data_IF_533529440039
#
_entry.id   IF_533529440039
#
_cell.length_a   1.000
_cell.length_b   1.000
_cell.length_c   1.000
_cell.angle_alpha   90.00
_cell.angle_beta   90.00
_cell.angle_gamma   90.00
#
_symmetry.space_group_name_H-M   'P 1'
#
loop_
_entity.id
_entity.type
_entity.pdbx_description
1 polymer ?
#
# COMPACT_ATOMS: atom_id res chain seq x y z
N UNK A 1 5.58 -14.54 -2.88
CA UNK A 1 5.97 -15.06 -4.36
C UNK A 1 4.18 -14.52 -4.46
N UNK A 2 3.43 -15.03 -4.40
CA UNK A 2 1.82 -14.49 -4.16
C UNK A 2 1.38 -13.04 -4.49
N UNK A 3 1.58 -12.48 -2.82
CA UNK A 3 1.65 -11.34 -2.87
C UNK A 3 2.19 -10.19 -3.66
N UNK A 4 3.40 -10.22 -4.46
CA UNK A 4 3.97 -9.73 -5.40
C UNK A 4 3.06 -9.29 -6.76
N UNK A 5 2.22 -10.62 -7.23
CA UNK A 5 1.58 -10.78 -8.38
C UNK A 5 0.59 -10.61 -8.19
N UNK A 6 -0.24 -10.28 -6.61
CA UNK A 6 -1.66 -9.52 -6.73
C UNK A 6 -1.24 -7.96 -6.58
N UNK A 7 -0.57 -8.04 -5.34
CA UNK A 7 -0.15 -5.79 -5.69
C UNK A 7 0.12 -5.82 -6.97
N UNK A 8 0.48 -6.48 -7.83
CA UNK A 8 0.93 -5.85 -9.53
C UNK A 8 -0.14 -5.61 -10.26
N UNK A 9 -0.79 -7.16 -9.86
CA UNK A 9 -2.10 -7.07 -10.56
C UNK A 9 -3.19 -5.61 -10.35
N UNK A 10 -3.32 -5.09 -8.95
CA UNK A 10 -3.76 -3.92 -8.24
C UNK A 10 -3.30 -2.58 -8.65
N UNK A 11 -1.51 -2.64 -9.18
CA UNK A 11 -0.93 -1.45 -9.74
C UNK A 11 -1.17 -1.29 -11.23
N UNK A 12 -1.27 -2.76 -12.17
CA UNK A 12 -1.95 -2.53 -13.33
C UNK A 12 -3.18 -2.00 -13.84
N UNK A 13 -3.80 -2.35 -12.79
CA UNK A 13 -5.35 -1.95 -12.55
C UNK A 13 -5.36 -0.33 -12.84
N UNK A 14 -4.75 0.04 -11.91
CA UNK A 14 -4.78 1.64 -11.72
C UNK A 14 -3.68 2.11 -12.97
N UNK A 15 -2.61 1.41 -13.26
CA UNK A 15 -2.25 2.39 -14.28
C UNK A 15 -2.80 1.82 -15.70
N UNK A 16 -3.85 1.24 -15.90
CA UNK A 16 -4.99 0.91 -16.72
C UNK A 16 -5.97 2.19 -16.82
N UNK A 17 -6.13 2.63 -15.58
CA UNK A 17 -7.20 3.15 -15.05
C UNK A 17 -6.90 4.64 -14.31
N UNK A 18 -5.51 5.09 -15.36
CA UNK A 18 -5.34 6.24 -14.26
C UNK A 18 -5.94 7.43 -14.34
N UNK A 19 -6.42 8.00 -15.29
CA UNK A 19 -7.08 9.25 -15.36
C UNK A 19 -8.35 8.94 -13.72
N UNK A 20 -9.28 8.08 -14.07
CA UNK A 20 -9.72 7.44 -12.69
C UNK A 20 -9.44 7.86 -11.51
N UNK A 21 -8.01 6.65 -11.35
CA UNK A 21 -7.52 6.58 -10.39
C UNK A 21 -6.43 8.08 -9.48
N UNK A 22 -6.28 8.86 -10.56
CA UNK A 22 -5.68 10.46 -10.52
C UNK A 22 -6.95 11.20 -9.70
N UNK A 23 -8.37 10.85 -10.53
CA UNK A 23 -9.27 12.08 -9.82
C UNK A 23 -9.93 11.58 -8.62
N UNK A 24 -10.16 10.03 -8.54
CA UNK A 24 -10.33 9.77 -7.30
C UNK A 24 -9.31 9.79 -5.73
N UNK A 25 -8.25 9.37 -5.94
CA UNK A 25 -6.88 10.27 -5.04
C UNK A 25 -6.52 11.02 -4.91
N UNK A 26 -6.71 12.12 -5.88
CA UNK A 26 -6.30 13.31 -5.65
C UNK A 26 -7.39 14.65 -4.96
N UNK A 27 -8.81 14.02 -5.19
CA UNK A 27 -9.69 14.35 -5.09
C UNK A 27 -10.46 13.71 -3.47
N UNK A 28 -9.80 12.74 -3.45
CA UNK A 28 -10.31 12.44 -1.84
C UNK A 28 -10.19 13.22 -0.91
N UNK A 29 -11.07 14.03 -0.26
CA UNK A 29 -10.98 14.78 0.88
C UNK A 29 -11.11 13.59 2.02
N UNK A 30 -11.31 12.45 1.97
CA UNK A 30 -11.76 11.49 3.03
C UNK A 30 -9.97 10.94 3.18
N UNK A 31 -10.09 11.09 4.43
CA UNK A 31 -8.76 10.52 5.11
C UNK A 31 -8.77 9.22 5.16
N UNK A 32 -9.94 8.42 5.28
CA UNK A 32 -10.39 7.02 5.10
C UNK A 32 -10.13 6.10 3.98
N UNK A 33 -10.01 6.70 3.18
CA UNK A 33 -10.02 6.23 1.61
C UNK A 33 -8.44 5.33 1.82
N UNK A 34 -7.30 5.55 2.10
CA UNK A 34 -6.49 4.84 2.57
C UNK A 34 -6.34 3.79 3.59
N UNK A 35 -7.40 4.06 4.53
CA UNK A 35 -7.36 3.22 5.40
C UNK A 35 -7.82 1.83 4.37
N UNK A 36 -9.26 2.13 3.77
CA UNK A 36 -10.19 1.18 3.52
C UNK A 36 -9.65 0.49 2.32
N UNK A 37 -9.10 1.57 1.78
CA UNK A 37 -7.87 0.13 0.69
C UNK A 37 -6.81 -0.40 1.32
N UNK A 38 -6.72 0.09 2.45
CA UNK A 38 -5.27 -1.51 2.92
C UNK A 38 -5.39 -2.07 4.15
N UNK A 39 -7.35 -1.60 4.73
CA UNK A 39 -8.15 -2.91 5.57
C UNK A 39 -8.06 -3.65 4.84
N UNK A 40 -7.71 -4.07 3.92
CA UNK A 40 -8.24 -5.40 3.24
C UNK A 40 -7.40 -6.62 4.07
N UNK A 41 -8.17 -7.92 4.69
CA UNK A 41 -7.99 -8.56 5.14
C UNK A 41 -6.44 -9.41 4.87
N UNK A 42 -5.93 -9.22 3.87
CA UNK A 42 -5.23 -9.64 3.47
C UNK A 42 -3.90 -9.28 3.95
N UNK A 43 -4.06 -7.50 3.84
CA UNK A 43 -2.72 -7.05 4.38
C UNK A 43 -2.59 -6.86 6.13
N UNK A 44 -4.08 -7.11 6.73
CA UNK A 44 -4.07 -7.05 7.89
C UNK A 44 -3.31 -8.29 8.58
N UNK A 45 -3.61 -9.77 7.84
CA UNK A 45 -3.10 -11.05 8.10
C UNK A 45 -1.59 -11.02 7.69
N UNK A 46 -0.70 -10.49 6.78
CA UNK A 46 0.25 -10.19 6.43
C UNK A 46 1.15 -9.90 7.70
N UNK A 47 0.64 -8.57 8.28
CA UNK A 47 1.22 -7.20 9.10
C UNK A 47 0.76 -8.23 10.68
N UNK A 48 -0.35 -8.87 10.75
CA UNK A 48 -0.19 -9.65 12.13
C UNK A 48 -0.08 -10.86 12.42
N UNK A 49 0.33 -11.71 11.34
CA UNK A 49 1.36 -12.90 10.93
C UNK A 49 2.95 -12.33 11.10
N UNK A 50 3.33 -11.43 11.33
CA UNK A 50 4.58 -10.91 11.09
C UNK A 50 5.22 -9.82 12.69
N UNK A 51 3.83 -9.53 13.13
CA UNK A 51 4.25 -8.19 14.37
C UNK A 51 3.89 -8.88 15.74
N UNK A 52 2.89 -10.39 15.92
CA UNK A 52 2.21 -10.74 16.81
C UNK A 52 4.03 -11.44 17.92
N UNK A 53 4.83 -11.36 17.17
CA UNK A 53 6.40 -11.78 17.54
C UNK A 53 6.80 -11.12 19.21
N UNK A 54 6.24 -9.67 18.63
CA UNK A 54 7.19 -8.41 19.20
C UNK A 54 6.70 -7.61 20.26
N UNK A 55 5.62 -7.13 19.89
CA UNK A 55 4.73 -5.92 19.29
C UNK A 55 3.22 -5.26 20.61
N UNK A 56 3.58 -4.72 21.63
CA UNK A 56 2.15 -4.54 22.22
C UNK A 56 0.66 -4.55 21.32
N UNK A 57 -0.40 -4.63 21.62
CA UNK A 57 -1.40 -4.00 20.33
C UNK A 57 -1.58 -2.84 20.32
N UNK A 58 -0.90 -1.74 20.85
CA UNK A 58 -0.84 -0.13 21.12
C UNK A 58 -0.03 -0.28 20.01
N UNK A 59 1.08 -0.78 20.10
CA UNK A 59 2.21 -0.52 18.45
C UNK A 59 1.93 -1.25 17.33
N UNK A 60 1.37 -2.12 17.61
CA UNK A 60 0.72 -2.71 16.35
C UNK A 60 -0.25 -2.00 15.33
N UNK A 61 -1.03 -0.90 16.58
CA UNK A 61 -1.65 -0.10 15.76
C UNK A 61 -0.87 0.72 14.89
N UNK A 62 -0.12 1.50 15.69
CA UNK A 62 0.65 2.60 15.04
C UNK A 62 1.94 2.32 13.85
N UNK A 63 2.66 0.75 13.69
CA UNK A 63 2.76 0.59 13.32
C UNK A 63 2.04 0.09 11.69
N UNK A 64 0.32 -0.44 11.61
CA UNK A 64 -0.32 -0.42 10.92
C UNK A 64 -0.74 0.62 9.97
N UNK A 65 -1.14 1.56 10.96
CA UNK A 65 -1.19 2.89 10.28
C UNK A 65 -0.05 3.46 9.49
N UNK A 66 1.36 3.39 10.03
CA UNK A 66 2.28 4.04 9.53
C UNK A 66 2.63 3.10 8.45
N UNK A 67 2.56 2.29 7.82
CA UNK A 67 2.74 1.12 6.89
C UNK A 67 1.59 1.61 5.89
N UNK A 68 0.30 1.73 5.95
CA UNK A 68 -0.82 1.83 5.44
C UNK A 68 -1.12 3.76 4.34
N UNK A 69 -0.26 4.11 5.95
CA UNK A 69 -0.18 5.33 5.40
C UNK A 69 1.05 5.60 3.98
N UNK A 70 2.25 5.46 4.54
CA UNK A 70 3.07 5.42 3.53
C UNK A 70 2.85 4.82 2.24
N UNK A 71 2.32 3.69 2.79
CA UNK A 71 1.84 2.91 1.22
C UNK A 71 1.04 3.45 0.32
N UNK A 72 0.13 4.68 0.86
CA UNK A 72 -1.18 5.08 0.06
C UNK A 72 -0.07 6.48 -0.45
N UNK A 73 0.69 6.84 0.32
CA UNK A 73 1.55 8.16 -0.66
C UNK A 73 2.49 7.58 -1.07
N UNK A 74 3.24 6.73 -1.19
CA UNK A 74 4.16 5.92 -2.38
C UNK A 74 3.15 5.48 -3.81
N UNK A 75 1.91 5.44 -3.54
CA UNK A 75 0.84 5.36 -4.90
C UNK A 75 0.59 6.53 -5.02
N UNK A 76 -0.06 7.51 -4.12
CA UNK A 76 -0.01 8.96 -4.79
C UNK A 76 0.91 9.23 -5.42
N UNK A 77 1.86 9.00 -5.18
CA UNK A 77 3.52 10.00 -5.70
C UNK A 77 3.37 9.35 -7.09
N UNK A 78 3.30 7.99 -7.43
CA UNK A 78 3.59 7.76 -8.18
C UNK A 78 2.49 7.66 -9.60
N UNK A 79 1.20 7.47 -9.04
CA UNK A 79 -0.17 8.00 -10.31
C UNK A 79 -0.01 9.49 -10.66
N UNK A 80 0.49 10.19 -10.22
CA UNK A 80 0.85 11.61 -10.24
C UNK A 80 1.99 11.89 -11.28
N UNK A 81 3.40 11.21 -11.17
CA UNK A 81 4.59 11.22 -11.92
C UNK A 81 3.83 11.01 -13.57
N UNK A 82 4.72 12.22 -14.59
CA UNK A 82 4.62 12.14 -15.93
C UNK A 82 5.19 10.77 -16.45
N UNK A 83 6.51 10.58 -15.62
CA UNK A 83 7.40 9.06 -16.13
C UNK A 83 7.22 8.71 -14.65
N UNK A 84 6.74 7.32 -15.13
CA UNK A 84 6.57 6.21 -13.99
C UNK A 84 6.99 5.06 -14.32
N UNK A 85 7.36 4.57 -13.20
CA UNK A 85 8.14 3.45 -13.10
C UNK A 85 6.92 2.04 -13.48
N UNK A 86 7.36 0.80 -13.79
CA UNK A 86 6.43 -0.13 -14.27
C UNK A 86 5.32 -0.85 -13.28
N UNK A 87 4.34 -0.68 -13.21
CA UNK A 87 3.59 -1.42 -11.95
C UNK A 87 3.88 -2.75 -11.41
N UNK A 88 4.96 -3.21 -11.93
CA UNK A 88 6.05 -4.38 -11.36
C UNK A 88 6.74 -3.75 -10.24
N UNK A 89 7.63 -2.69 -11.04
CA UNK A 89 8.43 -2.11 -9.89
C UNK A 89 7.78 -1.79 -8.94
N UNK A 90 6.75 -1.32 -9.29
CA UNK A 90 6.26 -0.48 -7.95
C UNK A 90 5.64 -1.08 -6.79
N UNK A 91 5.33 -2.48 -7.29
CA UNK A 91 4.47 -3.77 -6.43
C UNK A 91 5.87 -4.07 -5.67
N UNK A 92 6.53 -4.53 -6.30
CA UNK A 92 8.09 -4.95 -5.63
C UNK A 92 8.74 -3.73 -4.43
N UNK A 93 8.94 -2.40 -4.81
CA UNK A 93 8.89 -1.26 -3.98
C UNK A 93 8.12 -1.47 -2.86
N UNK A 94 6.77 -1.30 -3.01
CA UNK A 94 6.14 -1.50 -1.94
C UNK A 94 6.03 -2.56 -0.89
N UNK A 95 6.11 -3.74 -1.08
CA UNK A 95 6.27 -4.77 -0.44
C UNK A 95 7.73 -4.96 -0.06
N UNK A 96 9.45 -4.46 -0.41
CA UNK A 96 10.35 -4.22 -0.02
C UNK A 96 10.22 -3.23 0.91
N UNK A 97 10.01 -2.38 0.56
CA UNK A 97 9.56 -0.94 2.23
C UNK A 97 9.12 -1.58 3.56
N UNK A 98 7.64 -2.47 2.97
CA UNK A 98 6.90 -2.80 4.50
C UNK A 98 8.08 -3.95 5.13
N UNK A 99 8.91 -5.07 4.44
CA UNK A 99 9.94 -6.13 4.75
C UNK A 99 10.57 -5.39 5.45
N UNK A 100 11.67 -4.31 4.88
CA UNK A 100 12.53 -3.20 5.91
C UNK A 100 11.89 -2.84 7.38
N UNK A 101 10.65 -2.03 7.54
CA UNK A 101 9.94 -1.98 8.49
C UNK A 101 9.73 -2.64 9.63
N UNK A 102 9.51 -4.34 8.89
CA UNK A 102 8.90 -5.16 10.03
C UNK A 102 10.85 -6.34 10.12
N UNK A 103 11.35 -5.84 9.99
CA UNK A 103 12.54 -6.53 10.15
C UNK A 103 13.46 -5.73 11.81
#
# INVERSE_FOLDING_TARGET
MDDVRQLTQIINYMDENLALCRLLINNTIDSRFAERLLKLPNIQRLLGEQLVGGYRNDEIDYMYQFIVTGGFAIIKTWINRDERESPGKIAVLLLRSIGKILE
#
